data_IF_004814192909
#
_entry.id   IF_004814192909
#
_cell.length_a   1.000
_cell.length_b   1.000
_cell.length_c   1.000
_cell.angle_alpha   90.00
_cell.angle_beta   90.00
_cell.angle_gamma   90.00
#
_symmetry.space_group_name_H-M   'P 1'
#
loop_
_entity.id
_entity.type
_entity.pdbx_description
1 polymer ?
#
# COMPACT_ATOMS: atom_id res chain seq x y z
N UNK A 1 -24.38 19.28 -12.64
CA UNK A 1 -22.62 18.92 -12.18
C UNK A 1 -22.73 17.90 -11.75
N UNK A 2 -21.92 17.15 -12.07
CA UNK A 2 -21.35 15.87 -11.31
C UNK A 2 -19.73 15.87 -10.62
N UNK A 3 -19.27 16.01 -9.55
CA UNK A 3 -18.15 16.14 -9.37
C UNK A 3 -17.46 15.02 -8.51
N UNK A 4 -16.27 14.27 -9.66
CA UNK A 4 -15.91 13.33 -8.34
C UNK A 4 -14.65 13.50 -7.69
N UNK A 5 -14.21 13.73 -6.71
CA UNK A 5 -13.05 13.85 -5.61
C UNK A 5 -12.47 12.76 -5.12
N UNK A 6 -11.66 12.59 -6.09
CA UNK A 6 -10.69 11.30 -5.79
C UNK A 6 -9.13 11.60 -5.70
N UNK A 7 -8.84 12.49 -4.43
CA UNK A 7 -7.81 12.72 -3.91
C UNK A 7 -7.22 11.02 -3.03
N UNK A 8 -5.52 10.96 -3.24
CA UNK A 8 -4.84 10.32 -1.72
C UNK A 8 -4.74 11.19 -1.09
N UNK A 9 -4.23 10.74 -0.02
CA UNK A 9 -3.38 11.13 1.21
C UNK A 9 -2.07 12.32 0.69
N UNK A 10 -2.56 13.14 1.66
CA UNK A 10 -1.25 14.48 1.78
C UNK A 10 -0.11 13.79 2.87
N UNK A 11 0.90 13.16 2.67
CA UNK A 11 1.50 12.32 3.55
C UNK A 11 2.30 13.35 4.81
N UNK A 12 2.01 13.12 5.87
CA UNK A 12 2.49 13.83 7.20
C UNK A 12 1.38 15.16 7.70
N UNK A 13 0.37 14.89 6.56
CA UNK A 13 -0.33 16.36 7.28
C UNK A 13 -1.88 15.82 6.75
N UNK A 14 -2.70 15.40 5.89
CA UNK A 14 -4.16 15.29 5.89
C UNK A 14 -4.40 13.73 5.16
N UNK A 15 -5.46 12.89 5.42
CA UNK A 15 -5.96 12.00 5.06
C UNK A 15 -6.76 12.35 3.53
N UNK A 16 -6.17 10.91 2.98
CA UNK A 16 -7.43 11.13 1.43
C UNK A 16 -8.99 11.57 1.50
N UNK A 17 -9.17 10.91 2.75
CA UNK A 17 -10.98 11.65 2.64
C UNK A 17 -11.08 13.25 3.41
N UNK A 18 -9.85 13.44 4.66
CA UNK A 18 -9.67 15.06 5.08
C UNK A 18 -9.41 15.86 3.87
N UNK A 19 -8.73 15.46 2.62
CA UNK A 19 -8.12 16.40 1.68
C UNK A 19 -9.92 16.11 0.34
N UNK A 20 -10.73 14.98 0.54
CA UNK A 20 -11.59 15.06 -0.30
C UNK A 20 -12.89 16.00 0.56
N UNK A 21 -12.54 16.19 1.49
CA UNK A 21 -13.86 16.50 2.07
C UNK A 21 -13.56 18.17 2.21
N UNK A 22 -11.85 18.81 2.27
CA UNK A 22 -11.58 20.33 2.23
C UNK A 22 -11.93 20.67 0.55
N UNK A 23 -11.90 19.70 -0.28
CA UNK A 23 -12.39 20.18 -1.67
C UNK A 23 -13.66 20.62 -1.84
N UNK A 24 -14.26 19.36 -1.47
CA UNK A 24 -16.13 19.47 -1.49
C UNK A 24 -16.79 21.29 -1.06
N UNK A 25 -15.94 20.84 0.56
CA UNK A 25 -16.48 22.36 1.31
C UNK A 25 -15.78 23.61 0.18
N UNK A 26 -14.51 23.41 -0.07
CA UNK A 26 -14.14 24.52 -1.13
C UNK A 26 -15.36 24.73 -2.67
N UNK A 27 -15.57 24.17 -2.89
CA UNK A 27 -16.60 23.78 -3.84
C UNK A 27 -17.91 24.44 -4.08
N UNK A 28 -18.28 23.60 -3.04
CA UNK A 28 -19.91 23.98 -2.10
C UNK A 28 -19.86 25.49 -1.64
N UNK A 29 -19.01 26.27 -1.75
CA UNK A 29 -19.14 27.76 -1.51
C UNK A 29 -19.55 28.47 -2.84
N UNK A 30 -19.32 27.93 -3.82
CA UNK A 30 -19.39 28.12 -4.74
C UNK A 30 -20.82 27.88 -6.07
N UNK A 31 -20.89 26.65 -5.72
CA UNK A 31 -21.63 25.35 -6.79
C UNK A 31 -22.21 24.52 -5.57
N UNK A 32 -22.92 25.01 -5.26
CA UNK A 32 -23.61 24.20 -3.76
C UNK A 32 -25.10 23.08 -4.48
N UNK A 33 -24.64 23.05 -5.74
CA UNK A 33 -26.04 22.24 -6.55
C UNK A 33 -25.63 21.51 -7.02
N UNK A 34 -24.31 21.21 -7.03
CA UNK A 34 -23.47 19.94 -7.76
C UNK A 34 -23.62 18.74 -7.09
N UNK A 35 -23.74 18.21 -7.66
CA UNK A 35 -23.52 16.42 -7.01
C UNK A 35 -21.75 16.27 -6.87
N UNK A 36 -21.63 16.07 -4.91
CA UNK A 36 -20.40 15.38 -5.07
C UNK A 36 -19.86 14.08 -5.00
N UNK A 37 -19.31 13.49 -5.34
CA UNK A 37 -19.12 11.91 -4.84
C UNK A 37 -17.40 12.10 -4.44
N UNK A 38 -17.03 11.39 -3.39
CA UNK A 38 -15.89 11.58 -2.92
C UNK A 38 -15.29 9.92 -2.70
N UNK A 39 -14.21 9.39 -3.06
CA UNK A 39 -13.93 8.62 -3.47
C UNK A 39 -12.23 8.62 -2.76
N UNK A 40 -11.91 8.95 -1.50
CA UNK A 40 -10.81 8.74 -1.42
C UNK A 40 -9.79 7.41 -1.60
N UNK A 41 -8.70 8.01 -2.26
CA UNK A 41 -7.71 6.67 -2.95
C UNK A 41 -6.84 6.47 -2.41
N UNK A 42 -6.18 5.92 -2.37
CA UNK A 42 -5.05 5.69 -1.84
C UNK A 42 -4.08 4.40 -3.19
N UNK A 43 -2.89 4.33 -3.25
CA UNK A 43 -1.65 3.94 -4.17
C UNK A 43 -1.15 2.31 -3.71
N UNK A 44 -1.52 1.83 -2.00
CA UNK A 44 -1.25 0.54 -1.75
C UNK A 44 -0.64 0.42 -0.35
N UNK A 45 -0.28 1.85 -0.38
CA UNK A 45 0.99 1.78 0.79
C UNK A 45 -0.15 2.51 2.06
N UNK A 46 0.79 2.88 3.18
CA UNK A 46 -0.16 3.55 4.16
C UNK A 46 -1.46 4.48 3.95
N UNK A 47 -2.59 3.88 4.79
CA UNK A 47 -3.35 4.54 4.32
C UNK A 47 -4.93 4.25 3.55
N UNK A 48 -4.17 2.69 2.88
CA UNK A 48 -4.97 1.98 1.87
C UNK A 48 -6.29 1.46 2.69
N UNK A 49 -6.21 0.70 4.33
CA UNK A 49 -7.30 0.46 4.63
C UNK A 49 -8.57 1.41 4.84
N UNK A 50 -7.88 2.71 5.17
CA UNK A 50 -8.71 3.57 5.66
C UNK A 50 -9.36 4.00 4.66
N UNK A 51 -9.06 4.28 3.61
CA UNK A 51 -9.45 4.81 1.87
C UNK A 51 -10.69 3.86 1.78
N UNK A 52 -10.20 2.37 1.63
CA UNK A 52 -11.13 1.43 1.59
C UNK A 52 -12.14 1.13 1.80
N UNK A 53 -11.73 1.07 3.76
CA UNK A 53 -13.11 0.93 4.25
C UNK A 53 -13.78 2.33 4.67
N UNK A 54 -13.72 3.47 3.79
CA UNK A 54 -14.34 4.74 4.17
C UNK A 54 -15.71 4.45 2.75
N UNK A 55 -14.92 4.16 1.77
CA UNK A 55 -15.74 3.98 0.47
C UNK A 55 -15.89 3.28 0.43
N UNK A 56 -16.01 1.68 0.61
CA UNK A 56 -16.83 0.57 0.65
C UNK A 56 -18.11 0.87 2.26
N UNK A 57 -17.81 1.46 2.87
CA UNK A 57 -18.84 1.26 4.19
C UNK A 57 -18.44 0.16 4.90
N UNK A 58 -17.30 -0.01 5.00
CA UNK A 58 -16.49 -1.23 5.32
C UNK A 58 -16.20 -0.98 7.04
N UNK A 59 -15.34 -1.73 7.64
CA UNK A 59 -15.39 -1.59 9.10
C UNK A 59 -13.70 -1.76 9.04
N UNK A 60 -13.16 -1.71 10.45
CA UNK A 60 -11.84 -1.46 10.86
C UNK A 60 -11.62 -2.53 11.95
N UNK A 61 -11.10 -3.60 11.85
CA UNK A 61 -10.85 -4.33 12.81
C UNK A 61 -9.95 -4.41 13.78
N UNK A 62 -9.09 -4.27 15.02
CA UNK A 62 -8.24 -4.44 15.98
C UNK A 62 -8.18 -5.90 16.12
N UNK A 63 -6.57 -6.12 16.50
CA UNK A 63 -6.11 -7.74 16.83
C UNK A 63 -4.58 -7.57 17.37
N UNK A 64 -4.55 -8.24 18.51
CA UNK A 64 -3.38 -8.07 19.01
C UNK A 64 -2.54 -9.20 18.07
N UNK A 65 -1.44 -9.07 18.19
CA UNK A 65 -0.82 -9.90 17.09
C UNK A 65 0.87 -10.19 17.38
N UNK A 66 1.53 -10.55 16.78
CA UNK A 66 2.99 -10.99 16.58
C UNK A 66 3.84 -10.14 16.22
N UNK A 67 4.57 -8.20 17.07
CA UNK A 67 4.83 -8.06 16.22
C UNK A 67 6.18 -8.03 15.87
N UNK A 68 6.47 -7.53 14.99
CA UNK A 68 8.24 -7.11 14.11
C UNK A 68 9.45 -7.74 15.08
N UNK A 69 9.15 -7.35 16.37
CA UNK A 69 10.08 -7.65 17.40
C UNK A 69 9.97 -9.19 18.37
N UNK A 70 8.88 -9.85 17.64
CA UNK A 70 8.51 -10.97 18.67
C UNK A 70 7.52 -10.57 20.07
N UNK A 71 7.36 -9.29 20.54
CA UNK A 71 6.52 -9.26 21.19
C UNK A 71 4.89 -9.02 20.18
N UNK A 72 3.84 -8.76 21.20
CA UNK A 72 2.72 -8.61 20.95
C UNK A 72 2.14 -6.78 20.52
N UNK A 73 1.77 -6.38 19.79
CA UNK A 73 1.17 -5.52 19.03
C UNK A 73 -0.67 -5.26 18.94
N UNK A 74 -0.40 -4.34 19.19
CA UNK A 74 -1.87 -3.83 18.77
C UNK A 74 -1.72 -3.58 17.21
N UNK A 75 -2.47 -4.16 15.88
CA UNK A 75 -2.83 -3.77 14.29
C UNK A 75 -4.46 -3.82 14.55
N UNK A 76 -4.39 -3.89 13.01
CA UNK A 76 -5.37 -3.21 12.82
C UNK A 76 -5.66 -4.17 11.04
N UNK A 77 -7.30 -4.01 10.43
CA UNK A 77 -6.99 -4.73 9.26
C UNK A 77 -8.47 -4.32 9.11
N UNK A 78 -9.23 -3.93 7.49
CA UNK A 78 -10.10 -3.36 7.25
C UNK A 78 -10.83 -4.96 6.90
N UNK A 79 -12.14 -4.48 6.60
CA UNK A 79 -13.13 -5.13 5.77
C UNK A 79 -14.09 -4.60 5.19
N UNK A 80 -14.55 -4.74 3.84
CA UNK A 80 -15.44 -3.84 2.95
C UNK A 80 -17.16 -3.86 3.43
N UNK A 81 -17.76 -3.27 2.95
CA UNK A 81 -19.49 -3.43 3.42
C UNK A 81 -19.68 -4.11 3.04
N UNK A 82 -19.18 -4.86 1.71
CA UNK A 82 -20.49 -6.16 1.15
C UNK A 82 -19.39 -7.73 2.40
N UNK A 83 -18.79 -7.05 3.25
CA UNK A 83 -18.11 -8.05 3.76
C UNK A 83 -17.25 -9.53 3.36
N UNK A 84 -17.22 -9.46 2.06
CA UNK A 84 -16.20 -10.23 1.45
C UNK A 84 -14.84 -9.98 1.06
N UNK A 85 -14.34 -8.65 1.31
CA UNK A 85 -12.62 -7.97 0.81
C UNK A 85 -12.41 -8.04 1.98
N UNK A 86 -10.98 -8.71 2.43
CA UNK A 86 -10.13 -7.80 3.66
C UNK A 86 -9.08 -6.79 3.17
N UNK A 87 -8.82 -5.35 3.75
CA UNK A 87 -7.89 -5.05 3.59
C UNK A 87 -6.33 -5.16 4.47
N UNK A 88 -5.58 -5.37 4.30
CA UNK A 88 -4.51 -5.78 5.29
C UNK A 88 -3.68 -5.08 4.98
N UNK A 89 -2.40 -4.09 6.08
CA UNK A 89 -1.29 -3.50 5.82
C UNK A 89 -0.02 -4.01 6.63
N UNK A 90 0.23 -4.25 5.82
CA UNK A 90 1.51 -5.14 6.67
C UNK A 90 2.31 -4.37 7.39
N UNK A 91 2.56 -3.18 7.47
CA UNK A 91 3.26 -2.28 8.13
C UNK A 91 2.28 -2.18 9.72
N UNK A 92 0.73 -2.44 9.92
CA UNK A 92 0.21 -2.60 10.68
C UNK A 92 0.65 -3.59 11.90
N UNK A 93 1.23 -4.62 11.46
CA UNK A 93 1.51 -5.98 12.24
C UNK A 93 3.41 -5.90 12.33
N UNK A 94 3.99 -5.71 11.11
CA UNK A 94 5.35 -5.92 10.84
C UNK A 94 6.10 -5.00 10.60
N UNK A 95 5.62 -3.67 10.49
CA UNK A 95 5.71 -2.24 10.10
C UNK A 95 7.35 -1.32 10.86
N UNK A 96 8.15 -0.71 10.28
CA UNK A 96 9.02 -0.15 10.79
C UNK A 96 9.03 0.75 12.31
N UNK A 97 7.58 1.50 12.06
CA UNK A 97 7.33 2.20 12.91
C UNK A 97 6.58 1.72 15.05
N UNK A 98 7.04 0.32 14.70
CA UNK A 98 6.68 -0.47 16.02
C UNK A 98 8.19 -0.52 16.59
N UNK A 99 9.01 -0.13 15.86
CA UNK A 99 10.56 -0.98 16.41
C UNK A 99 11.07 0.64 16.55
N UNK A 100 11.56 0.75 17.78
CA UNK A 100 12.85 1.77 17.85
C UNK A 100 13.98 1.85 16.51
N UNK A 101 14.51 3.12 16.13
CA UNK A 101 15.48 3.10 15.47
C UNK A 101 16.91 1.76 16.09
N UNK A 102 16.60 2.14 16.96
CA UNK A 102 18.14 1.58 17.25
C UNK A 102 17.93 0.15 17.89
N UNK A 103 16.48 -0.27 18.01
CA UNK A 103 16.19 -1.63 18.12
C UNK A 103 15.72 -2.55 16.75
N UNK A 104 15.92 -2.09 15.58
CA UNK A 104 15.48 -2.62 14.16
C UNK A 104 16.91 -3.57 14.11
N UNK A 105 16.59 -4.99 13.74
CA UNK A 105 17.10 -6.02 13.49
C UNK A 105 16.54 -6.85 12.22
N UNK A 106 16.97 -6.79 11.13
CA UNK A 106 15.79 -7.70 10.09
C UNK A 106 16.27 -9.01 10.27
N UNK A 107 17.46 -9.43 11.01
CA UNK A 107 17.83 -10.72 11.52
C UNK A 107 17.07 -11.78 12.00
N UNK A 108 16.29 -10.91 12.75
CA UNK A 108 15.31 -11.16 13.95
C UNK A 108 14.08 -11.10 13.60
N UNK A 109 13.66 -9.84 12.79
CA UNK A 109 12.27 -9.08 13.04
C UNK A 109 11.26 -10.09 11.90
N UNK A 110 10.31 -10.33 12.37
CA UNK A 110 9.12 -11.55 11.62
C UNK A 110 8.37 -10.69 11.02
N UNK A 111 7.38 -11.55 10.70
CA UNK A 111 6.50 -11.12 9.58
C UNK A 111 5.49 -12.26 10.10
N UNK A 112 5.47 -12.92 11.12
CA UNK A 112 4.48 -13.82 11.77
C UNK A 112 3.01 -13.01 12.42
N UNK A 113 2.66 -11.43 12.73
CA UNK A 113 1.51 -10.94 13.03
C UNK A 113 0.95 -10.49 11.66
N UNK A 114 2.07 -10.30 10.44
CA UNK A 114 0.82 -10.62 9.39
C UNK A 114 0.09 -11.96 8.67
N UNK A 115 0.79 -12.51 9.01
CA UNK A 115 0.07 -13.97 9.09
C UNK A 115 -0.97 -14.19 9.82
N UNK A 116 -1.12 -13.86 11.66
CA UNK A 116 -1.80 -13.60 11.99
C UNK A 116 -3.06 -12.75 11.35
N UNK A 117 -2.54 -11.58 11.12
CA UNK A 117 -3.98 -10.78 10.63
C UNK A 117 -4.38 -11.42 9.61
N UNK A 118 -3.90 -12.41 8.32
CA UNK A 118 -4.62 -12.94 7.11
C UNK A 118 -5.41 -14.00 8.40
N UNK A 119 -4.55 -14.39 9.02
CA UNK A 119 -5.76 -15.97 9.91
C UNK A 119 -7.01 -15.20 10.12
N UNK A 120 -7.35 -14.08 11.12
CA UNK A 120 -8.21 -13.40 11.37
C UNK A 120 -9.28 -12.76 10.41
N UNK A 121 -8.82 -12.60 9.69
CA UNK A 121 -9.89 -12.23 8.40
C UNK A 121 -10.41 -13.10 7.37
N UNK A 122 -9.67 -14.45 7.28
CA UNK A 122 -10.27 -15.33 6.76
C UNK A 122 -11.16 -16.27 7.80
N UNK A 123 -10.93 -15.77 9.07
CA UNK A 123 -11.97 -16.07 10.35
C UNK A 123 -13.40 -15.43 10.36
N UNK A 124 -13.45 -14.68 9.22
CA UNK A 124 -14.34 -13.80 8.81
C UNK A 124 -15.31 -14.12 7.94
N UNK A 125 -14.66 -15.26 7.10
CA UNK A 125 -15.02 -16.03 5.43
C UNK A 125 -14.97 -15.00 4.49
N UNK A 126 -13.86 -13.97 4.72
CA UNK A 126 -13.85 -13.48 3.41
C UNK A 126 -13.40 -14.73 1.92
N UNK A 127 -13.32 -13.54 0.89
CA UNK A 127 -12.91 -14.37 -0.40
C UNK A 127 -11.78 -13.50 -1.02
N UNK A 128 -11.78 -12.44 -0.76
CA UNK A 128 -10.46 -12.07 -1.32
C UNK A 128 -9.78 -11.12 -0.18
N UNK A 129 -8.32 -10.65 -0.29
CA UNK A 129 -7.72 -10.28 0.38
C UNK A 129 -6.74 -9.23 -0.30
N UNK A 130 -6.66 -8.20 0.20
CA UNK A 130 -5.61 -6.92 -0.58
C UNK A 130 -4.52 -6.46 0.35
N UNK A 131 -3.64 -6.74 0.11
CA UNK A 131 -2.20 -6.93 0.98
C UNK A 131 -1.62 -5.55 0.77
N UNK A 132 -1.44 -4.51 1.49
CA UNK A 132 0.16 -3.62 1.52
C UNK A 132 1.23 -3.49 1.93
N UNK A 133 2.30 -3.74 0.82
CA UNK A 133 3.43 -4.03 1.14
C UNK A 133 4.42 -2.76 2.03
N UNK A 134 3.93 -1.62 1.69
CA UNK A 134 4.96 -0.48 2.26
C UNK A 134 5.14 -0.46 3.85
N UNK A 135 6.57 -0.39 4.36
CA UNK A 135 6.95 -0.22 5.49
C UNK A 135 7.18 -0.97 6.41
N UNK A 136 8.11 -2.25 6.11
CA UNK A 136 8.10 -3.10 6.59
C UNK A 136 9.45 -3.31 7.13
N UNK A 137 9.40 -3.79 8.82
CA UNK A 137 10.93 -3.90 9.46
C UNK A 137 11.27 -5.12 9.26
N UNK A 138 10.97 -6.01 8.19
CA UNK A 138 11.54 -7.47 8.25
C UNK A 138 12.25 -7.42 7.38
N UNK A 139 12.82 -8.99 7.18
CA UNK A 139 13.77 -9.46 5.93
C UNK A 139 13.80 -10.61 5.96
N UNK A 140 12.36 -11.64 6.41
CA UNK A 140 12.63 -12.76 6.50
C UNK A 140 11.68 -13.85 5.23
N UNK A 141 11.67 -13.30 4.38
CA UNK A 141 10.89 -13.70 3.25
C UNK A 141 9.72 -14.51 3.47
N UNK A 142 9.05 -13.66 4.11
CA UNK A 142 7.64 -14.06 4.34
C UNK A 142 7.78 -15.18 5.11
N UNK A 143 8.50 -15.53 5.73
CA UNK A 143 8.61 -17.24 6.27
C UNK A 143 7.77 -16.82 8.18
N UNK A 144 8.16 -16.23 8.12
CA UNK A 144 6.78 -15.49 9.69
C UNK A 144 5.82 -15.71 9.76
N UNK A 145 4.90 -15.10 8.64
CA UNK A 145 3.64 -15.17 7.89
C UNK A 145 3.02 -16.73 7.00
N UNK A 146 4.35 -17.51 6.90
CA UNK A 146 4.05 -19.02 6.38
C UNK A 146 3.75 -19.82 7.73
N UNK A 147 4.70 -19.23 8.49
CA UNK A 147 4.48 -20.06 9.91
C UNK A 147 3.73 -20.00 10.60
N UNK A 148 2.80 -18.31 10.83
CA UNK A 148 1.20 -18.20 11.69
C UNK A 148 0.51 -19.02 10.68
N UNK A 149 0.87 -19.11 9.02
CA UNK A 149 -0.44 -19.91 7.83
C UNK A 149 -0.68 -21.42 8.30
N UNK A 150 0.72 -21.78 8.79
CA UNK A 150 0.56 -23.83 9.11
C UNK A 150 1.53 -24.39 8.26
N UNK A 151 2.32 -23.60 7.59
CA UNK A 151 3.46 -24.04 7.18
C UNK A 151 4.87 -24.35 7.90
N UNK A 152 5.34 -25.62 8.28
CA UNK A 152 6.47 -25.83 8.54
C UNK A 152 7.83 -25.73 7.97
N UNK A 153 8.46 -24.80 8.22
CA UNK A 153 10.00 -24.69 7.89
C UNK A 153 11.16 -24.90 8.79
N UNK A 154 11.59 -26.13 7.79
CA UNK A 154 12.55 -27.11 9.11
C UNK A 154 13.41 -27.63 8.79
N UNK A 155 14.38 -27.62 10.05
CA UNK A 155 15.56 -27.69 9.85
C UNK A 155 16.43 -29.10 9.31
N UNK A 156 17.25 -29.57 9.47
CA UNK A 156 18.14 -30.96 9.13
C UNK A 156 17.80 -31.99 10.14
N UNK A 157 17.09 -31.55 11.53
CA UNK A 157 16.80 -32.16 12.79
C UNK A 157 15.05 -32.41 12.20
N UNK A 158 14.32 -31.92 11.55
CA UNK A 158 12.64 -31.86 11.28
C UNK A 158 12.41 -30.82 12.71
N UNK A 159 13.08 -30.11 13.23
CA UNK A 159 12.68 -29.06 13.86
C UNK A 159 12.34 -27.51 13.32
N UNK A 160 10.90 -27.10 13.30
CA UNK A 160 10.65 -25.51 13.42
C UNK A 160 12.02 -24.57 13.21
N UNK A 161 12.71 -23.79 12.12
CA UNK A 161 13.43 -23.00 12.79
C UNK A 161 12.68 -21.40 13.67
N UNK A 162 14.14 -20.71 14.04
CA UNK A 162 13.14 -19.63 14.67
C UNK A 162 12.44 -18.53 13.52
N UNK A 163 12.04 -17.62 14.51
CA UNK A 163 11.60 -16.01 13.73
C UNK A 163 13.04 -15.66 12.79
N UNK A 164 12.42 -14.95 11.69
CA UNK A 164 14.02 -14.05 11.32
C UNK A 164 14.56 -14.06 9.88
N UNK A 165 15.18 -13.48 9.29
CA UNK A 165 15.87 -13.32 7.86
C UNK A 165 17.09 -14.49 8.65
N UNK A 166 17.50 -14.58 9.21
CA UNK A 166 19.21 -14.59 10.09
C UNK A 166 18.89 -16.46 10.08
N UNK A 167 17.91 -16.72 10.06
CA UNK A 167 17.38 -18.38 10.76
C UNK A 167 16.92 -19.13 9.42
N UNK A 168 16.63 -18.50 7.99
CA UNK A 168 16.31 -18.99 6.71
C UNK A 168 17.14 -19.92 6.11
N UNK A 169 18.46 -19.70 6.57
CA UNK A 169 19.92 -21.00 5.96
C UNK A 169 19.56 -22.17 6.62
N UNK A 170 19.36 -22.26 7.59
CA UNK A 170 18.98 -23.83 8.38
C UNK A 170 17.71 -24.06 7.84
N UNK A 171 16.82 -23.96 7.17
CA UNK A 171 15.62 -24.31 6.33
C UNK A 171 16.34 -25.54 5.90
N UNK A 172 15.79 -26.82 5.51
CA UNK A 172 16.15 -28.20 5.55
C UNK A 172 15.50 -29.06 4.50
N UNK A 173 14.06 -28.11 5.08
CA UNK A 173 12.43 -28.59 4.24
C UNK A 173 11.48 -27.90 4.55
N UNK A 174 10.58 -27.82 3.54
CA UNK A 174 8.89 -27.21 3.78
C UNK A 174 7.85 -28.05 3.89
N UNK A 175 6.94 -28.20 4.41
CA UNK A 175 5.97 -29.04 4.35
C UNK A 175 5.03 -27.80 4.54
N UNK A 176 3.71 -28.19 3.90
CA UNK A 176 2.48 -27.18 3.59
C UNK A 176 1.16 -27.98 3.65
N UNK A 177 1.31 -29.28 4.36
CA UNK A 177 0.73 -30.18 4.71
C UNK A 177 -0.82 -29.64 5.99
N UNK A 178 -0.69 -28.55 6.72
CA UNK A 178 -1.29 -28.03 7.80
C UNK A 178 -1.26 -26.42 7.50
N UNK A 179 -1.19 -26.14 6.37
CA UNK A 179 -1.41 -24.48 5.68
C UNK A 179 -2.64 -24.66 5.65
N UNK A 180 -3.03 -23.37 6.01
CA UNK A 180 -4.81 -22.94 6.21
C UNK A 180 -5.49 -23.44 4.70
N UNK A 181 -6.33 -24.05 4.70
CA UNK A 181 -7.19 -24.67 2.96
C UNK A 181 -7.85 -23.48 2.87
N UNK A 182 -8.20 -22.63 3.70
CA UNK A 182 -8.67 -21.52 2.94
C UNK A 182 -8.16 -20.94 1.92
N UNK A 183 -7.22 -20.57 1.77
CA UNK A 183 -6.00 -20.33 1.20
C UNK A 183 -6.62 -19.92 -0.20
N UNK A 184 -6.23 -21.63 -0.37
CA UNK A 184 -6.94 -22.19 -1.84
C UNK A 184 -8.16 -21.89 -2.35
N UNK A 185 -9.06 -20.79 -1.48
CA UNK A 185 -10.58 -20.28 -1.91
C UNK A 185 -10.29 -18.90 -2.01
N UNK A 186 -9.40 -18.42 -1.46
CA UNK A 186 -9.41 -16.76 -1.26
C UNK A 186 -8.10 -16.61 -2.55
N UNK A 187 -8.91 -14.97 -3.59
CA UNK A 187 -7.74 -14.48 -3.93
C UNK A 187 -7.18 -13.12 -3.29
N UNK A 188 -5.86 -13.06 -3.94
CA UNK A 188 -4.64 -12.64 -2.86
C UNK A 188 -3.99 -11.33 -3.81
N UNK A 189 -4.81 -10.54 -3.89
CA UNK A 189 -4.02 -9.34 -4.44
C UNK A 189 -3.03 -8.36 -3.59
N UNK A 190 -1.73 -8.04 -3.78
CA UNK A 190 -0.26 -7.54 -2.98
C UNK A 190 -0.57 -6.41 -3.96
N UNK A 191 -0.68 -5.31 -3.65
CA UNK A 191 0.02 -3.82 -3.78
C UNK A 191 1.39 -3.80 -3.71
N UNK A 192 1.85 -3.79 -4.89
CA UNK A 192 3.59 -3.58 -5.13
C UNK A 192 3.96 -2.69 -5.96
N UNK A 193 4.38 -1.90 -5.91
CA UNK A 193 4.72 -0.85 -6.50
C UNK A 193 6.45 -0.64 -6.75
N UNK A 194 7.00 -1.26 -6.53
CA UNK A 194 8.43 -1.94 -7.04
C UNK A 194 9.08 -3.44 -7.52
N UNK A 195 9.45 -3.46 -8.03
CA UNK A 195 10.02 -4.47 -9.16
C UNK A 195 11.18 -5.07 -8.51
N UNK A 196 12.16 -4.36 -7.52
CA UNK A 196 13.46 -4.98 -6.71
C UNK A 196 12.51 -6.79 -6.94
N UNK A 197 14.04 -7.82 -7.27
CA UNK A 197 13.32 -9.14 -7.44
C UNK A 197 14.02 -9.70 -5.90
N UNK A 198 14.19 -10.81 -5.47
CA UNK A 198 14.35 -10.89 -4.34
C UNK A 198 15.62 -11.14 -3.68
N UNK A 199 16.56 -11.34 -4.41
CA UNK A 199 17.90 -11.36 -4.38
C UNK A 199 19.22 -10.67 -5.10
N UNK A 200 20.16 -10.89 -4.89
CA UNK A 200 20.68 -9.66 -5.47
C UNK A 200 21.48 -8.09 -5.09
N UNK A 201 22.05 -7.71 -5.87
CA UNK A 201 22.42 -6.20 -6.04
C UNK A 201 21.27 -5.02 -6.26
N UNK A 202 19.81 -5.58 -6.38
CA UNK A 202 19.02 -5.05 -6.36
C UNK A 202 17.79 -5.48 -5.81
N UNK A 203 18.24 -6.35 -5.21
CA UNK A 203 17.23 -7.67 -4.33
C UNK A 203 17.05 -6.71 -2.98
N UNK A 204 16.18 -7.79 -2.23
CA UNK A 204 15.43 -7.02 -0.81
C UNK A 204 15.94 -6.82 0.04
N UNK A 205 17.26 -6.86 0.26
CA UNK A 205 18.33 -6.83 1.48
C UNK A 205 19.64 -5.85 1.02
N UNK A 206 19.53 -5.50 -0.13
CA UNK A 206 20.59 -5.16 -1.14
C UNK A 206 20.26 -3.80 -1.26
N UNK A 207 18.44 -3.84 -1.25
CA UNK A 207 18.00 -1.81 -1.33
C UNK A 207 17.67 -1.98 -0.39
N UNK A 208 16.59 -2.31 0.72
CA UNK A 208 15.70 -1.72 1.27
C UNK A 208 16.28 -2.69 2.83
N UNK A 209 17.41 -3.46 3.09
CA UNK A 209 18.09 -3.49 4.16
C UNK A 209 18.55 -2.56 5.22
N UNK A 210 19.31 -1.33 4.79
CA UNK A 210 19.68 -0.33 5.25
C UNK A 210 18.69 0.42 6.15
N UNK A 211 17.43 0.85 6.19
CA UNK A 211 16.59 1.32 6.65
C UNK A 211 16.31 0.54 7.63
N UNK A 212 16.12 -0.41 7.49
CA UNK A 212 15.75 -1.73 8.33
C UNK A 212 16.67 -2.25 9.35
N UNK A 213 17.99 -1.24 9.28
CA UNK A 213 18.92 -1.85 10.63
C UNK A 213 20.09 -2.49 10.46
N UNK A 214 20.32 -2.98 9.09
CA UNK A 214 20.93 -3.81 8.53
C UNK A 214 22.31 -3.16 7.96
N UNK A 215 23.48 -3.62 8.55
CA UNK A 215 24.97 -3.42 8.02
C UNK A 215 25.50 -4.08 7.08
N UNK A 216 26.20 -3.62 6.27
CA UNK A 216 26.73 -4.28 5.19
C UNK A 216 26.83 -5.82 5.41
N UNK A 217 27.63 -6.07 6.20
CA UNK A 217 27.69 -7.63 7.04
C UNK A 217 26.60 -8.26 6.75
N UNK A 218 25.29 -8.04 7.49
CA UNK A 218 24.42 -8.03 7.68
C UNK A 218 23.17 -8.37 6.00
N UNK A 219 23.42 -7.65 5.80
CA UNK A 219 22.90 -7.32 4.20
C UNK A 219 23.65 -8.33 3.62
N UNK A 220 24.53 -8.97 3.05
CA UNK A 220 25.40 -10.08 2.98
C UNK A 220 24.84 -11.41 3.61
N UNK A 221 24.94 -11.32 4.91
CA UNK A 221 23.65 -13.03 5.39
C UNK A 221 22.75 -12.80 5.23
N UNK A 222 21.87 -12.25 4.97
CA UNK A 222 20.26 -11.96 4.73
C UNK A 222 20.26 -11.95 3.54
N UNK A 223 21.01 -11.66 2.04
CA UNK A 223 20.86 -12.03 0.67
C UNK A 223 21.20 -13.62 0.56
N UNK A 224 22.11 -13.93 1.14
CA UNK A 224 22.61 -15.57 0.99
C UNK A 224 21.31 -16.53 1.88
N UNK A 225 20.78 -16.11 2.62
CA UNK A 225 19.91 -16.86 3.24
C UNK A 225 18.51 -16.29 2.61
N UNK A 226 18.41 -15.42 2.01
CA UNK A 226 16.82 -15.29 1.23
C UNK A 226 17.25 -16.17 -0.28
N UNK A 227 18.67 -16.41 -0.87
CA UNK A 227 18.90 -17.17 -1.69
C UNK A 227 18.55 -18.87 -1.66
N UNK A 228 19.10 -19.05 -0.30
CA UNK A 228 18.82 -20.69 0.39
C UNK A 228 17.25 -20.68 0.19
N UNK A 229 16.61 -19.77 0.95
CA UNK A 229 15.09 -19.77 0.74
C UNK A 229 14.30 -20.12 -0.64
N UNK A 230 14.85 -19.07 -1.31
CA UNK A 230 14.14 -19.13 -2.50
C UNK A 230 14.51 -20.90 -3.54
N UNK A 231 15.79 -21.53 -3.11
CA UNK A 231 16.22 -22.84 -3.65
C UNK A 231 14.99 -23.64 -2.93
N UNK A 232 14.75 -23.15 -1.44
CA UNK A 232 14.16 -24.71 -1.01
C UNK A 232 12.35 -24.11 -1.14
N UNK A 233 12.01 -22.96 -1.68
CA UNK A 233 10.74 -22.72 -2.26
C UNK A 233 10.60 -23.56 -3.76
N UNK A 234 11.57 -23.52 -4.47
CA UNK A 234 11.58 -24.15 -5.77
C UNK A 234 11.86 -26.26 -5.40
N UNK A 235 12.25 -26.30 -4.53
CA UNK A 235 12.78 -27.45 -4.50
C UNK A 235 11.63 -28.64 -3.96
N UNK A 236 10.59 -27.48 -2.78
CA UNK A 236 9.42 -28.36 -2.48
C UNK A 236 8.51 -27.77 -2.56
N UNK A 237 8.24 -26.95 -3.18
CA UNK A 237 6.60 -26.42 -3.25
C UNK A 237 6.47 -26.07 -4.75
N UNK A 238 7.99 -26.24 -5.93
CA UNK A 238 7.42 -25.52 -7.16
C UNK A 238 7.47 -24.72 -7.44
N UNK A 239 7.75 -23.76 -6.65
CA UNK A 239 7.65 -22.29 -6.88
C UNK A 239 9.12 -21.23 -6.92
N UNK A 240 9.70 -21.21 -8.50
CA UNK A 240 10.69 -19.76 -9.04
C UNK A 240 10.49 -18.56 -8.62
N UNK A 241 10.89 -17.97 -7.27
CA UNK A 241 10.08 -16.54 -6.63
C UNK A 241 11.39 -15.64 -6.72
N UNK A 242 12.53 -16.65 -7.27
CA UNK A 242 14.21 -15.75 -7.10
C UNK A 242 14.39 -14.18 -8.20
N UNK A 243 13.23 -14.41 -9.05
CA UNK A 243 13.61 -12.96 -10.39
C UNK A 243 12.42 -12.71 -10.14
N UNK A 244 11.36 -13.18 -9.93
CA UNK A 244 9.85 -12.34 -10.28
C UNK A 244 10.45 -11.07 -10.12
N UNK A 245 9.83 -9.81 -10.73
CA UNK A 245 9.87 -8.58 -10.35
C UNK A 245 8.45 -7.91 -9.25
N UNK A 246 9.08 -7.33 -7.72
CA UNK A 246 8.52 -7.19 -7.22
C UNK A 246 8.94 -8.16 -5.67
N UNK A 247 9.03 -9.62 -6.13
CA UNK A 247 9.44 -10.55 -5.05
C UNK A 247 10.23 -10.42 -4.02
N UNK A 248 10.75 -9.39 -4.41
CA UNK A 248 12.10 -8.23 -2.93
C UNK A 248 11.24 -7.78 -2.20
N UNK A 249 10.15 -7.26 -2.67
CA UNK A 249 9.12 -6.05 -2.07
C UNK A 249 9.36 -6.39 -0.28
N UNK A 250 8.89 -5.54 0.47
CA UNK A 250 9.20 -5.76 2.03
C UNK A 250 10.01 -6.85 2.59
N UNK A 251 10.98 -6.90 2.31
CA UNK A 251 12.15 -8.05 2.67
C UNK A 251 12.03 -9.38 2.15
N UNK A 252 11.42 -9.55 1.17
CA UNK A 252 10.69 -10.71 0.33
C UNK A 252 9.30 -11.62 0.87
N UNK A 253 8.38 -10.72 1.70
CA UNK A 253 7.61 -11.19 2.05
C UNK A 253 6.17 -10.96 0.76
N UNK A 254 6.97 -10.36 -0.28
CA UNK A 254 6.55 -10.65 -1.93
C UNK A 254 6.52 -11.46 -2.41
N UNK A 255 7.86 -12.49 -1.87
CA UNK A 255 8.13 -14.03 -2.63
C UNK A 255 7.22 -14.64 -1.71
N UNK A 256 7.02 -15.00 -0.34
CA UNK A 256 6.37 -15.54 0.54
C UNK A 256 4.79 -15.71 0.04
N UNK A 257 4.13 -14.61 -0.08
CA UNK A 257 2.77 -14.26 -1.06
C UNK A 257 2.70 -14.71 -2.12
N UNK A 258 3.87 -14.80 -3.28
CA UNK A 258 3.54 -15.63 -4.18
C UNK A 258 4.07 -17.06 -4.24
N UNK A 259 5.07 -17.67 -2.91
CA UNK A 259 4.89 -18.87 -2.83
C UNK A 259 3.78 -19.82 -2.18
N UNK A 260 3.36 -19.26 -1.28
CA UNK A 260 2.22 -19.64 -0.02
C UNK A 260 0.94 -19.35 -0.51
N UNK A 261 0.24 -18.54 -0.90
CA UNK A 261 -1.27 -17.68 -1.04
C UNK A 261 -0.85 -18.14 -2.49
N UNK A 262 -0.35 -18.09 -3.70
CA UNK A 262 -0.10 -18.45 -5.09
C UNK A 262 -0.97 -16.60 -5.56
N UNK A 263 -0.38 -15.62 -4.54
CA UNK A 263 -1.05 -14.18 -4.59
C UNK A 263 -0.46 -13.27 -6.10
N UNK A 264 -1.16 -12.48 -6.50
CA UNK A 264 -0.78 -12.00 -7.65
C UNK A 264 -0.21 -10.26 -7.03
N UNK A 265 0.82 -9.66 -7.90
CA UNK A 265 1.56 -8.81 -7.12
C UNK A 265 1.09 -7.99 -8.23
N UNK A 266 0.51 -6.75 -7.86
CA UNK A 266 -0.34 -5.38 -8.79
C UNK A 266 0.16 -4.08 -8.65
N UNK A 267 0.07 -3.62 -9.24
CA UNK A 267 0.13 -2.16 -8.48
C UNK A 267 -1.13 -1.57 -7.89
N UNK A 268 -0.43 -0.76 -6.60
CA UNK A 268 -1.66 -0.69 -5.63
C UNK A 268 -2.76 0.60 -5.95
N UNK A 269 -2.45 1.24 -7.02
CA UNK A 269 -3.31 2.18 -7.16
C UNK A 269 -4.77 1.39 -8.21
N UNK A 270 -3.97 0.12 -8.85
CA UNK A 270 -4.93 -0.42 -10.11
C UNK A 270 -5.64 -1.23 -9.21
N UNK A 271 -5.19 -1.96 -8.03
CA UNK A 271 -6.33 -2.51 -7.15
C UNK A 271 -7.25 -2.05 -6.60
N UNK A 272 -6.87 -1.11 -5.72
CA UNK A 272 -7.54 0.48 -4.88
C UNK A 272 -8.92 0.82 -6.56
N UNK A 273 -8.54 1.43 -7.82
CA UNK A 273 -9.45 1.47 -8.44
C UNK A 273 -10.48 0.66 -8.87
N UNK A 274 -10.01 -0.96 -9.07
CA UNK A 274 -11.11 -1.68 -8.90
C UNK A 274 -11.55 -1.89 -7.71
N UNK A 275 -11.32 -1.71 -5.92
CA UNK A 275 -11.89 -2.84 -5.05
C UNK A 275 -13.15 -1.09 -4.67
N UNK A 276 -12.63 0.03 -5.27
CA UNK A 276 -13.96 1.21 -5.31
C UNK A 276 -14.50 1.38 -6.37
N UNK A 277 -14.82 0.59 -7.21
CA UNK A 277 -15.41 0.71 -8.34
C UNK A 277 -15.57 2.31 -8.61
N UNK A 278 -13.73 2.75 -8.78
CA UNK A 278 -13.67 3.82 -9.69
C UNK A 278 -14.59 4.45 -10.92
N UNK A 279 -14.28 3.90 -11.68
CA UNK A 279 -14.66 3.67 -12.98
C UNK A 279 -16.50 3.66 -12.77
N UNK A 280 -17.16 3.10 -12.06
CA UNK A 280 -18.63 3.49 -12.01
C UNK A 280 -18.92 4.69 -11.59
N UNK A 281 -18.22 5.20 -10.63
CA UNK A 281 -17.80 6.50 -9.63
C UNK A 281 -18.21 7.70 -10.44
N UNK A 282 -17.64 7.47 -11.86
CA UNK A 282 -17.25 8.38 -12.92
C UNK A 282 -18.42 8.79 -13.86
N UNK A 283 -19.42 7.65 -13.93
CA UNK A 283 -20.41 7.84 -14.90
C UNK A 283 -20.55 9.43 -14.64
N UNK A 284 -21.35 9.73 -16.09
CA UNK A 284 -22.01 11.20 -15.91
C UNK A 284 -20.88 12.33 -15.36
N UNK A 285 -19.40 11.86 -14.42
CA UNK A 285 -19.44 12.92 -14.02
C UNK A 285 -18.51 13.97 -15.13
N UNK A 286 -18.86 15.39 -15.16
CA UNK A 286 -18.60 16.38 -15.19
C UNK A 286 -16.83 16.96 -15.14
N UNK A 287 -16.55 16.75 -14.07
CA UNK A 287 -15.42 16.72 -13.80
C UNK A 287 -14.75 16.48 -12.55
N UNK A 288 -13.17 15.51 -12.97
CA UNK A 288 -12.57 14.91 -11.93
C UNK A 288 -11.77 15.83 -10.99
N UNK A 289 -11.91 15.72 -9.66
CA UNK A 289 -10.26 16.15 -9.02
C UNK A 289 -9.82 15.34 -8.03
N UNK A 290 -8.34 15.38 -8.08
CA UNK A 290 -7.23 14.40 -7.40
C UNK A 290 -6.54 15.31 -6.85
N UNK A 291 -5.61 14.47 -6.33
CA UNK A 291 -4.38 15.13 -5.78
C UNK A 291 -3.65 14.37 -4.55
N UNK A 292 -1.98 14.78 -4.43
CA UNK A 292 -1.55 14.08 -3.27
C UNK A 292 -0.58 15.06 -2.81
N UNK A 293 -0.02 14.34 -1.72
CA UNK A 293 1.23 15.08 -0.78
C UNK A 293 2.29 15.97 -2.03
N UNK A 294 2.49 15.57 -3.04
CA UNK A 294 4.02 15.86 -3.73
C UNK A 294 3.79 15.42 -5.07
N UNK A 295 3.65 16.28 -5.92
CA UNK A 295 3.40 15.76 -7.76
C UNK A 295 4.61 16.15 -8.17
N UNK A 296 5.10 14.90 -8.52
CA UNK A 296 6.68 14.93 -9.31
C UNK A 296 6.53 14.38 -10.87
N UNK A 297 7.73 14.18 -11.48
CA UNK A 297 8.45 12.77 -12.62
C UNK A 297 7.99 11.86 -11.90
N UNK A 298 8.15 11.20 -10.16
CA UNK A 298 8.17 9.94 -10.31
C UNK A 298 6.24 9.51 -10.15
N UNK A 299 5.30 10.88 -10.11
CA UNK A 299 3.73 10.58 -9.72
C UNK A 299 3.26 9.65 -11.31
N UNK A 300 3.90 9.88 -12.68
CA UNK A 300 3.49 9.20 -13.56
C UNK A 300 3.96 7.88 -13.51
N UNK A 301 4.50 6.88 -12.91
CA UNK A 301 4.95 5.57 -12.35
C UNK A 301 4.29 5.34 -11.66
N UNK A 302 2.73 5.52 -11.83
CA UNK A 302 1.49 4.86 -10.97
C UNK A 302 1.00 5.18 -9.40
N UNK A 303 1.46 6.40 -9.41
CA UNK A 303 0.54 7.10 -8.49
C UNK A 303 -0.74 7.68 -8.36
N UNK A 304 -1.11 7.48 -7.37
CA UNK A 304 -2.97 7.76 -7.17
C UNK A 304 -3.37 8.94 -8.39
N UNK A 305 -2.84 9.99 -8.60
CA UNK A 305 -3.65 10.70 -9.34
C UNK A 305 -3.53 10.76 -10.84
N UNK A 306 -2.54 10.08 -11.34
CA UNK A 306 -1.93 9.30 -12.95
C UNK A 306 -3.03 7.75 -12.83
N UNK A 307 -3.35 7.32 -11.61
CA UNK A 307 -4.53 5.99 -11.89
C UNK A 307 -6.28 7.12 -12.06
N UNK A 308 -6.45 7.56 -11.19
CA UNK A 308 -7.59 8.39 -10.86
C UNK A 308 -7.91 9.64 -12.81
N UNK A 309 -6.59 9.56 -13.00
CA UNK A 309 -6.45 10.30 -14.40
C UNK A 309 -6.79 9.31 -15.53
N UNK A 310 -6.23 8.31 -15.58
CA UNK A 310 -6.16 7.08 -16.62
C UNK A 310 -7.80 6.95 -16.70
N UNK A 311 -8.24 6.66 -16.07
CA UNK A 311 -9.61 6.15 -15.71
C UNK A 311 -10.81 7.82 -16.22
N UNK A 312 -10.63 8.98 -15.59
CA UNK A 312 -11.42 9.87 -16.19
C UNK A 312 -11.24 10.31 -17.52
N UNK A 313 -10.36 9.87 -18.43
CA UNK A 313 -9.58 10.00 -19.39
C UNK A 313 -10.92 8.83 -20.51
N UNK A 314 -10.80 8.03 -20.03
CA UNK A 314 -11.78 6.63 -20.78
C UNK A 314 -12.68 7.30 -21.19
N UNK A 315 -13.30 8.02 -20.45
CA UNK A 315 -14.77 8.76 -20.06
C UNK A 315 -14.84 10.36 -20.92
N UNK A 316 -13.92 10.83 -21.33
CA UNK A 316 -13.18 12.31 -21.79
C UNK A 316 -13.85 13.13 -21.04
N UNK A 317 -13.55 13.00 -19.39
CA UNK A 317 -14.01 13.95 -18.55
C UNK A 317 -12.64 14.49 -18.02
N UNK A 318 -12.63 15.99 -17.70
CA UNK A 318 -11.46 17.15 -17.09
C UNK A 318 -11.25 16.86 -15.91
N UNK A 319 -9.53 16.47 -15.87
CA UNK A 319 -9.30 16.17 -14.34
C UNK A 319 -8.27 17.14 -13.93
N UNK A 320 -8.57 17.94 -12.74
CA UNK A 320 -7.73 18.88 -11.82
C UNK A 320 -6.93 18.15 -10.73
N UNK A 321 -5.66 18.57 -11.15
CA UNK A 321 -4.73 17.96 -9.80
C UNK A 321 -4.62 19.37 -8.70
N UNK A 322 -4.48 18.54 -7.58
CA UNK A 322 -4.12 19.35 -5.97
C UNK A 322 -2.77 19.00 -5.55
N UNK A 323 -1.85 19.44 -5.69
CA UNK A 323 -1.01 18.75 -4.69
C UNK A 323 -0.45 19.80 -3.62
N UNK A 324 0.67 19.27 -2.62
CA UNK A 324 0.65 19.36 -1.27
C UNK A 324 1.75 20.62 -2.13
N UNK A 325 2.96 20.12 -3.21
CA UNK A 325 3.99 20.75 -3.21
C UNK A 325 4.40 20.01 -5.16
N UNK A 326 4.26 20.76 -5.88
CA UNK A 326 5.18 20.96 -7.00
C UNK A 326 6.68 20.41 -6.96
N UNK A 327 7.29 19.06 -7.37
CA UNK A 327 8.41 19.28 -7.53
C UNK A 327 9.09 18.97 -9.10
N UNK A 328 10.76 17.96 -8.88
CA UNK A 328 11.17 18.78 -10.12
C UNK A 328 10.00 17.48 -11.68
N UNK A 329 10.07 18.67 -12.96
CA UNK A 329 9.57 18.05 -14.11
C UNK A 329 8.05 17.68 -13.99
N UNK A 330 7.49 18.04 -12.67
CA UNK A 330 5.97 18.23 -12.73
C UNK A 330 5.13 17.93 -13.43
N UNK A 331 5.50 18.91 -14.52
CA UNK A 331 4.82 19.11 -15.85
C UNK A 331 4.32 17.57 -16.58
N UNK A 332 4.94 17.04 -16.36
CA UNK A 332 4.94 15.69 -17.48
C UNK A 332 3.34 14.99 -17.40
N UNK A 333 2.66 15.21 -15.54
CA UNK A 333 1.55 14.64 -15.79
C UNK A 333 0.35 15.60 -16.48
N UNK A 334 0.48 15.95 -17.31
CA UNK A 334 0.11 17.10 -18.49
C UNK A 334 -0.39 15.48 -19.70
N UNK A 335 0.95 15.00 -19.98
CA UNK A 335 0.98 14.42 -21.06
C UNK A 335 0.01 12.90 -20.81
N UNK A 336 -0.02 12.66 -18.92
CA UNK A 336 -0.82 11.39 -18.53
C UNK A 336 -2.11 11.67 -18.12
N UNK A 337 -2.59 12.86 -18.78
CA UNK A 337 -3.89 13.00 -18.42
C UNK A 337 -4.93 14.14 -17.55
N UNK A 338 -3.65 14.97 -16.57
CA UNK A 338 -4.38 16.14 -15.92
C UNK A 338 -4.43 17.29 -16.81
N UNK A 339 -5.36 17.74 -16.71
CA UNK A 339 -5.85 18.74 -17.87
C UNK A 339 -5.30 20.27 -17.11
N UNK A 340 -5.20 20.16 -15.55
CA UNK A 340 -4.75 21.46 -14.90
C UNK A 340 -4.57 20.87 -13.31
N UNK A 341 -2.86 21.61 -12.71
CA UNK A 341 -2.52 21.25 -11.97
C UNK A 341 -2.15 22.58 -10.82
N UNK A 342 -2.55 22.10 -9.86
CA UNK A 342 -2.12 23.31 -8.74
C UNK A 342 -1.50 22.80 -7.35
N UNK A 343 -0.72 24.32 -7.17
CA UNK A 343 0.03 23.85 -5.63
C UNK A 343 -1.64 24.29 -4.69
N UNK A 344 -1.39 23.40 -3.19
CA UNK A 344 -2.48 24.16 -2.35
C UNK A 344 -2.08 25.48 -1.77
N UNK A 345 -0.41 25.35 -1.51
CA UNK A 345 0.55 26.43 -0.61
C UNK A 345 0.46 28.00 -1.30
N UNK A 346 -0.34 28.89 -0.26
CA UNK A 346 -0.71 30.19 -1.16
C UNK A 346 0.16 31.00 -1.18
N UNK A 347 1.09 30.83 -0.30
CA UNK A 347 2.33 32.08 -0.40
C UNK A 347 3.64 31.00 0.25
N UNK A 348 5.14 31.62 0.50
CA UNK A 348 5.97 31.38 1.03
C UNK A 348 5.64 31.25 2.40
N UNK A 349 5.71 30.24 3.03
CA UNK A 349 5.46 29.29 4.54
C UNK A 349 6.11 28.37 5.07
N UNK A 350 6.60 28.32 6.33
CA UNK A 350 7.48 27.24 6.96
C UNK A 350 7.03 25.67 6.27
N UNK A 351 7.03 24.88 6.07
CA UNK A 351 7.03 23.34 6.02
C UNK A 351 5.59 23.07 6.56
N UNK A 352 6.01 23.06 8.09
CA UNK A 352 5.12 22.98 9.30
C UNK A 352 4.00 23.75 9.35
N UNK A 353 4.05 25.08 9.11
CA UNK A 353 2.82 25.84 8.76
C UNK A 353 2.07 24.73 7.26
N UNK A 354 2.70 24.73 6.57
CA UNK A 354 1.87 24.02 5.58
C UNK A 354 1.45 22.89 5.59
N UNK A 355 2.00 22.02 6.74
CA UNK A 355 1.18 20.92 6.76
C UNK A 355 0.27 20.59 7.98
N UNK A 356 0.27 21.36 8.90
CA UNK A 356 -0.77 22.46 9.95
C UNK A 356 -2.21 22.54 9.11
N UNK A 357 -1.85 23.38 7.89
CA UNK A 357 -2.79 23.98 7.30
C UNK A 357 -3.69 23.63 5.86
N UNK A 358 -2.94 22.54 5.69
CA UNK A 358 -3.27 21.50 4.34
C UNK A 358 -4.62 22.00 3.87
N UNK A 359 -5.60 21.31 5.11
CA UNK A 359 -7.31 21.29 4.96
C UNK A 359 -7.55 23.04 4.36
N UNK A 360 -7.36 23.62 5.32
CA UNK A 360 -7.58 25.03 4.89
C UNK A 360 -7.23 25.80 3.54
N UNK A 361 -6.07 25.14 3.13
CA UNK A 361 -5.41 25.66 1.85
C UNK A 361 -5.91 25.25 0.72
N UNK A 362 -6.38 23.81 0.79
CA UNK A 362 -7.08 23.07 0.03
C UNK A 362 -8.19 23.53 -0.01
N UNK A 363 -9.30 23.59 0.96
CA UNK A 363 -10.35 24.36 0.89
C UNK A 363 -10.25 25.65 -0.11
N UNK A 364 -9.47 26.66 0.76
CA UNK A 364 -9.17 27.62 -0.42
C UNK A 364 -8.89 27.95 -1.77
N UNK A 365 -8.24 26.91 -2.01
CA UNK A 365 -7.48 26.40 -3.46
C UNK A 365 -9.17 25.87 -4.77
N UNK A 366 -9.65 25.19 -3.95
CA UNK A 366 -10.92 24.72 -4.37
C UNK A 366 -11.93 25.44 -4.51
N UNK A 367 -12.06 26.57 -3.66
CA UNK A 367 -12.91 27.10 -3.52
C UNK A 367 -12.94 28.50 -5.21
N UNK A 368 -11.33 28.39 -5.12
CA UNK A 368 -10.64 29.37 -6.02
C UNK A 368 -11.31 29.09 -7.95
N UNK A 369 -10.89 27.39 -7.63
CA UNK A 369 -10.97 27.11 -8.94
C UNK A 369 -12.71 27.07 -9.14
N UNK A 370 -13.53 26.73 -8.50
CA UNK A 370 -14.91 26.31 -8.75
C UNK A 370 -15.67 28.30 -9.00
N UNK A 371 -14.76 29.24 -8.33
CA UNK A 371 -15.02 30.33 -9.02
C UNK A 371 -15.04 30.48 -10.27
N UNK A 372 -13.21 29.85 -10.87
CA UNK A 372 -13.06 30.11 -12.31
C UNK A 372 -13.86 29.43 -12.93
N UNK A 373 -14.57 28.11 -12.81
CA UNK A 373 -15.44 27.42 -13.11
C UNK A 373 -16.74 28.18 -13.83
N UNK A 374 -16.91 28.68 -12.61
CA UNK A 374 -18.43 29.41 -12.41
C UNK A 374 -18.10 31.00 -13.23
N UNK A 375 -17.51 30.81 -13.34
CA UNK A 375 -17.38 32.53 -14.50
C UNK A 375 -17.23 32.23 -15.64
N UNK A 376 -16.80 30.99 -15.75
CA UNK A 376 -16.69 30.77 -17.58
C UNK A 376 -18.15 29.83 -18.15
N UNK A 377 -19.13 29.81 -17.21
CA UNK A 377 -20.27 29.37 -17.31
C UNK A 377 -20.54 27.36 -17.51
N UNK A 378 -19.40 26.86 -17.43
CA UNK A 378 -18.69 25.70 -17.42
C UNK A 378 -19.91 24.96 -15.90
#
# INVERSE_FOLDING_TARGET
MKIVIAPDSFKESMSALAAANAIENGFKKIIPEATYVKVPMADGGEGTVQSLVVTTNGKIISETVTGPAGYPVEAFYGITGDGKTAVIEMAAASGLHLVQYENRNPLTATTKGTGELILAALNLGVKHLIIGLGGSATNDGGAGMAQALGASLLDSNGVPIDFGGGELNKIHSIDTTNLDPRLQQVQVDVACDVDNPLIGDHGASAVFGQQKGATDKMIATLDQNLTHYAQMLQRDLDKDVETIPGSGAAGGLGAGLLAFLEADLKRGIDIVIDAVDLEEHMEHATLVITGEGKIDKQTIYGKTPIGVAKIAKKQHIPVIGLAGSLGEDYQVVHDHGIDALYSIVPSAVSLETALTNAEQFTEQLAENIARTIKVLGL
#
